data_IF_372222585792
#
_entry.id   IF_372222585792
#
_cell.length_a   1.000
_cell.length_b   1.000
_cell.length_c   1.000
_cell.angle_alpha   90.00
_cell.angle_beta   90.00
_cell.angle_gamma   90.00
#
_symmetry.space_group_name_H-M   'P 1'
#
loop_
_entity.id
_entity.type
_entity.pdbx_description
1 polymer ?
#
# COMPACT_ATOMS: atom_id res chain seq x y z
N UNK A 1 -10.01 -5.04 6.24
CA UNK A 1 -9.47 -3.76 5.51
C UNK A 1 -8.25 -4.03 5.12
N UNK A 2 -7.63 -3.13 4.05
CA UNK A 2 -6.77 -3.46 3.46
C UNK A 2 -5.44 -2.24 3.80
N UNK A 3 -4.45 -2.17 4.23
CA UNK A 3 -3.73 -1.03 5.01
C UNK A 3 -2.37 -1.76 4.60
N UNK A 4 -1.32 -0.17 4.30
CA UNK A 4 -0.11 -0.69 3.87
C UNK A 4 0.75 0.15 5.02
N UNK A 5 1.90 -0.71 5.10
CA UNK A 5 3.05 -0.21 6.37
C UNK A 5 4.37 0.52 5.27
N UNK A 6 4.50 1.92 4.77
CA UNK A 6 6.17 2.27 4.13
C UNK A 6 6.75 2.37 5.36
N UNK A 7 8.23 2.62 4.85
CA UNK A 7 9.86 2.63 5.92
C UNK A 7 10.06 4.22 6.43
N UNK A 8 8.83 5.33 6.35
CA UNK A 8 9.12 6.51 6.78
C UNK A 8 8.94 7.45 5.83
N UNK A 9 9.08 8.74 6.14
CA UNK A 9 8.45 9.78 4.72
C UNK A 9 9.55 10.01 4.07
N UNK A 10 9.77 9.46 2.69
CA UNK A 10 10.69 9.85 1.83
C UNK A 10 10.82 11.53 1.59
N UNK A 11 12.01 12.30 1.80
CA UNK A 11 11.55 13.96 1.57
C UNK A 11 10.80 14.43 -0.21
N UNK A 12 10.84 13.00 -0.51
CA UNK A 12 10.17 13.42 -2.07
C UNK A 12 8.21 13.04 -2.25
N UNK A 13 7.88 12.54 -1.13
CA UNK A 13 6.34 11.77 -0.98
C UNK A 13 6.00 10.73 -1.61
N UNK A 14 6.59 10.52 -2.77
CA UNK A 14 6.42 9.18 -3.90
C UNK A 14 5.43 7.96 -2.98
N UNK A 15 6.22 7.61 -1.53
CA UNK A 15 5.94 6.67 -0.79
C UNK A 15 4.23 7.06 -0.64
N UNK A 16 3.90 8.18 -0.92
CA UNK A 16 2.08 8.25 -0.65
C UNK A 16 1.19 8.13 -1.64
N UNK A 17 2.06 8.11 -2.72
CA UNK A 17 1.05 7.83 -3.85
C UNK A 17 0.57 6.39 -4.31
N UNK A 18 1.65 5.39 -4.16
CA UNK A 18 0.50 4.00 -4.38
C UNK A 18 -0.58 4.05 -3.37
N UNK A 19 -0.31 3.90 -1.75
CA UNK A 19 -1.45 3.88 -1.29
C UNK A 19 -2.64 4.69 -1.50
N UNK A 20 -2.30 5.83 -2.21
CA UNK A 20 -3.08 6.30 -2.76
C UNK A 20 -4.43 6.14 -3.37
N UNK A 21 -3.44 5.84 -4.54
CA UNK A 21 -3.83 5.19 -5.89
C UNK A 21 -4.81 3.90 -5.22
N UNK A 22 -4.61 2.98 -4.61
CA UNK A 22 -4.73 1.64 -3.56
C UNK A 22 -6.06 2.42 -2.95
N UNK A 23 -6.11 3.12 -2.59
CA UNK A 23 -7.98 3.64 -1.57
C UNK A 23 -8.58 4.25 -2.94
N UNK A 24 -8.31 4.34 -3.79
CA UNK A 24 -9.29 4.75 -4.95
C UNK A 24 -10.05 3.79 -5.84
N UNK A 25 -9.11 2.29 -5.60
CA UNK A 25 -9.13 0.75 -5.88
C UNK A 25 -10.02 0.30 -5.84
N UNK A 26 -9.25 -0.14 -4.36
CA UNK A 26 -10.01 -0.55 -3.52
C UNK A 26 -10.54 -0.19 -2.16
N UNK A 27 -11.75 -0.42 -2.34
CA UNK A 27 -12.72 0.08 -1.23
C UNK A 27 -12.82 -0.26 0.04
N UNK A 28 -11.78 -1.71 0.00
CA UNK A 28 -11.51 -2.04 1.45
C UNK A 28 -10.42 -1.54 2.03
N UNK A 29 -9.45 -0.21 1.98
CA UNK A 29 -8.66 0.59 1.83
C UNK A 29 -9.18 1.85 2.57
N UNK A 30 -8.39 2.50 3.91
CA UNK A 30 -8.52 3.66 3.87
C UNK A 30 -6.92 4.31 4.16
N UNK A 31 -7.05 5.56 3.28
CA UNK A 31 -5.29 5.93 3.05
C UNK A 31 -5.01 6.19 4.39
N UNK A 32 -5.87 6.54 5.23
CA UNK A 32 -5.42 7.47 6.58
C UNK A 32 -4.96 6.17 7.35
N UNK A 33 -5.49 4.90 7.33
CA UNK A 33 -5.02 4.09 8.04
C UNK A 33 -3.51 3.00 7.57
N UNK A 34 -3.15 3.69 6.48
CA UNK A 34 -1.70 3.52 5.90
C UNK A 34 -0.52 4.04 6.97
N UNK A 35 0.37 3.32 7.82
CA UNK A 35 1.34 4.13 8.25
C UNK A 35 2.88 4.04 7.62
N UNK A 36 3.08 5.20 7.66
CA UNK A 36 4.77 5.33 7.07
C UNK A 36 5.83 5.47 7.92
N UNK A 37 5.58 5.45 9.08
CA UNK A 37 6.60 5.19 10.29
C UNK A 37 7.57 3.60 10.61
N UNK A 38 8.54 3.81 10.47
CA UNK A 38 9.38 2.32 10.71
C UNK A 38 9.38 2.45 12.15
N UNK A 39 8.14 1.58 13.09
CA UNK A 39 9.23 1.32 14.35
C UNK A 39 10.19 0.38 14.38
N UNK A 40 10.86 0.93 15.15
CA UNK A 40 12.26 0.27 15.67
C UNK A 40 12.08 -1.00 15.84
N UNK A 41 11.52 -2.25 16.05
CA UNK A 41 10.68 -3.02 16.10
C UNK A 41 10.86 -3.84 15.06
N UNK A 42 10.18 -3.25 13.53
CA UNK A 42 10.41 -3.56 12.49
C UNK A 42 12.18 -3.08 11.65
N UNK A 43 12.75 -2.91 11.95
CA UNK A 43 13.80 -2.42 11.50
C UNK A 43 14.52 -3.57 10.50
N UNK A 44 13.63 -4.98 10.73
CA UNK A 44 14.47 -5.93 10.37
C UNK A 44 13.66 -7.21 9.19
N UNK A 45 12.56 -5.89 9.31
CA UNK A 45 11.77 -6.55 8.14
C UNK A 45 12.10 -6.18 6.69
N UNK A 46 11.56 -7.16 5.60
CA UNK A 46 12.10 -7.73 4.06
C UNK A 46 12.01 -5.97 3.39
N UNK A 47 10.76 -5.07 3.94
CA UNK A 47 10.77 -3.32 3.52
C UNK A 47 11.34 -2.80 3.99
N UNK A 48 11.99 -2.89 5.34
CA UNK A 48 12.94 -1.80 5.87
C UNK A 48 14.71 -2.21 5.09
N UNK A 49 14.65 -3.41 5.02
CA UNK A 49 15.93 -3.66 4.13
C UNK A 49 15.83 -3.40 2.53
N UNK A 50 14.98 -3.11 1.96
CA UNK A 50 14.44 -3.15 1.03
C UNK A 50 14.93 -1.49 0.22
N UNK A 51 14.31 -0.69 1.78
CA UNK A 51 14.82 0.51 1.68
C UNK A 51 15.69 1.18 1.96
N UNK A 52 16.25 0.69 3.08
CA UNK A 52 17.72 1.24 3.95
C UNK A 52 19.10 1.12 2.87
N UNK A 53 18.81 -0.43 2.23
CA UNK A 53 19.94 -1.04 2.08
C UNK A 53 19.87 -0.56 0.34
N UNK A 54 18.84 -0.52 -0.53
CA UNK A 54 19.01 -0.78 -1.89
C UNK A 54 18.47 0.61 -2.21
N UNK A 55 18.07 1.79 -1.00
CA UNK A 55 17.54 2.75 -1.88
C UNK A 55 16.20 2.91 -2.30
N UNK A 56 15.47 1.65 -2.18
CA UNK A 56 14.11 1.65 -2.72
C UNK A 56 12.93 1.96 -2.05
N UNK A 57 12.38 3.94 -2.45
CA UNK A 57 11.79 4.62 -1.65
C UNK A 57 10.12 4.02 -1.27
N UNK A 58 9.60 3.49 -2.44
CA UNK A 58 8.24 2.80 -2.21
C UNK A 58 8.36 1.35 -1.88
N UNK A 59 8.90 1.05 -0.77
CA UNK A 59 8.91 -0.11 -0.08
C UNK A 59 7.80 -0.54 0.93
N UNK A 60 6.88 -1.46 1.00
CA UNK A 60 5.54 -1.63 1.77
C UNK A 60 5.52 -2.71 2.23
N UNK A 61 4.37 -2.97 3.30
CA UNK A 61 4.12 -4.35 3.82
C UNK A 61 2.44 -4.49 3.59
N UNK A 62 1.68 -4.63 2.89
CA UNK A 62 0.43 -4.49 2.66
C UNK A 62 -0.31 -5.71 3.46
N UNK A 63 -1.33 -4.67 4.41
CA UNK A 63 -1.57 -6.22 5.36
C UNK A 63 -3.44 -6.12 4.89
N UNK A 64 -3.97 -7.37 4.68
CA UNK A 64 -5.35 -7.37 4.99
C UNK A 64 -5.60 -8.38 6.56
N UNK A 65 -7.03 -7.77 6.71
CA UNK A 65 -7.84 -8.53 7.69
C UNK A 65 -8.40 -9.52 7.48
N UNK A 66 -7.98 -10.77 8.42
CA UNK A 66 -8.78 -11.72 8.11
C UNK A 66 -9.73 -11.99 8.60
N UNK A 67 -10.25 -11.34 9.92
CA UNK A 67 -11.92 -11.07 10.42
C UNK A 67 -12.86 -10.50 9.65
N UNK A 68 -12.31 -9.91 8.66
CA UNK A 68 -13.36 -8.83 7.39
C UNK A 68 -13.16 -7.54 7.58
N UNK A 69 -13.99 -6.64 7.39
CA UNK A 69 -14.19 -4.95 7.21
C UNK A 69 -14.66 -4.62 8.50
N UNK A 70 -14.49 -3.49 8.97
CA UNK A 70 -14.82 -2.76 10.05
C UNK A 70 -15.51 -1.51 9.92
N UNK A 71 -15.89 -1.18 8.25
CA UNK A 71 -15.52 0.29 7.32
C UNK A 71 -16.32 0.17 6.20
N UNK A 72 -16.95 1.26 5.92
CA UNK A 72 -18.03 1.73 4.81
C UNK A 72 -19.15 0.36 4.12
N UNK A 73 -18.66 -0.44 3.14
CA UNK A 73 -19.99 -1.54 2.41
C UNK A 73 -19.03 -2.48 2.92
N UNK A 74 -17.60 -2.70 3.53
CA UNK A 74 -17.58 -3.93 4.50
C UNK A 74 -17.66 -3.67 5.92
N UNK A 75 -18.46 -2.95 6.57
CA UNK A 75 -18.55 -2.80 8.08
C UNK A 75 -18.99 -4.49 8.25
N UNK A 76 -18.69 -4.97 9.23
CA UNK A 76 -19.18 -6.32 10.12
C UNK A 76 -19.46 -7.49 9.09
N UNK A 77 -18.65 -7.27 7.73
CA UNK A 77 -18.73 -8.50 6.90
C UNK A 77 -17.32 -9.03 7.08
N UNK A 78 -17.35 -10.25 6.94
CA UNK A 78 -16.33 -11.32 6.97
C UNK A 78 -16.09 -11.73 5.29
N UNK A 79 -14.66 -11.30 5.42
CA UNK A 79 -14.17 -11.92 3.96
C UNK A 79 -13.76 -13.22 3.21
N UNK A 80 -14.78 -13.11 1.76
CA UNK A 80 -14.38 -14.40 1.30
C UNK A 80 -13.45 -14.61 0.51
N UNK A 81 -12.88 -15.88 -0.47
CA UNK A 81 -11.75 -15.78 -0.87
C UNK A 81 -11.66 -15.47 -1.81
N UNK A 82 -13.01 -14.90 -2.54
CA UNK A 82 -13.58 -14.27 -3.92
C UNK A 82 -13.33 -12.99 -3.22
N UNK A 83 -13.34 -11.92 -2.36
CA UNK A 83 -12.85 -10.59 -1.58
C UNK A 83 -11.73 -10.65 -1.52
N UNK A 84 -10.94 -11.63 -0.91
CA UNK A 84 -9.28 -11.95 -1.59
C UNK A 84 -8.64 -11.34 -2.63
N UNK A 85 -9.11 -12.18 -3.35
CA UNK A 85 -9.10 -12.13 -5.34
C UNK A 85 -9.39 -10.67 -5.27
N UNK A 86 -10.27 -10.27 -5.34
CA UNK A 86 -10.58 -9.17 -5.36
C UNK A 86 -9.56 -8.01 -5.00
N UNK A 87 -8.86 -8.17 -3.61
CA UNK A 87 -8.33 -6.93 -3.47
C UNK A 87 -6.85 -7.32 -4.04
N UNK A 88 -6.20 -8.49 -4.45
CA UNK A 88 -5.10 -8.52 -4.88
C UNK A 88 -5.28 -8.05 -6.13
N UNK A 89 -6.11 -8.13 -6.95
CA UNK A 89 -7.05 -7.35 -8.16
C UNK A 89 -6.43 -6.46 -8.46
N UNK A 90 -7.09 -5.29 -7.32
CA UNK A 90 -7.35 -3.63 -7.07
C UNK A 90 -5.85 -3.24 -6.94
N UNK A 91 -4.94 -4.12 -6.26
CA UNK A 91 -3.49 -3.96 -5.93
C UNK A 91 -2.61 -4.01 -6.99
N UNK A 92 -3.22 -5.04 -8.06
CA UNK A 92 -2.33 -4.73 -9.04
C UNK A 92 -2.88 -3.89 -9.86
N UNK A 93 -4.03 -3.52 -10.17
CA UNK A 93 -4.41 -2.46 -11.19
C UNK A 93 -3.51 -1.13 -9.68
N UNK A 94 -3.23 -0.93 -9.36
CA UNK A 94 -2.89 0.31 -8.50
C UNK A 94 -1.51 0.66 -8.88
N UNK A 95 -0.61 -0.64 -9.07
CA UNK A 95 0.82 -1.22 -9.30
C UNK A 95 0.74 -0.76 -10.85
N UNK A 96 -0.04 -1.28 -12.12
CA UNK A 96 -0.10 -0.50 -12.78
C UNK A 96 -0.41 0.67 -12.95
N UNK A 97 -1.30 1.55 -12.79
CA UNK A 97 -1.55 3.09 -13.09
C UNK A 97 -0.13 3.82 -12.04
N UNK A 98 0.22 3.35 -11.12
CA UNK A 98 1.85 3.83 -10.29
C UNK A 98 2.89 3.65 -11.61
N UNK A 99 3.11 2.47 -12.06
CA UNK A 99 4.00 2.32 -13.05
C UNK A 99 4.10 3.59 -13.87
N UNK A 100 2.79 3.51 -14.67
CA UNK A 100 2.27 4.80 -15.72
C UNK A 100 2.75 6.38 -15.25
N UNK A 101 2.18 6.23 -14.34
CA UNK A 101 2.86 7.62 -13.09
C UNK A 101 4.59 8.03 -12.91
N UNK A 102 5.39 6.73 -12.92
CA UNK A 102 6.49 7.02 -13.07
C UNK A 102 7.20 7.02 -14.12
N UNK A 103 6.97 6.78 -15.45
CA UNK A 103 7.04 6.66 -16.99
C UNK A 103 6.55 7.72 -17.36
N UNK A 104 5.55 8.84 -16.91
CA UNK A 104 5.06 9.92 -17.37
C UNK A 104 6.48 11.28 -16.71
N UNK A 105 6.68 10.69 -15.32
CA UNK A 105 7.58 11.95 -15.18
C UNK A 105 8.85 11.60 -15.68
N UNK A 106 9.84 10.58 -16.28
CA UNK A 106 10.82 10.21 -16.70
C UNK A 106 10.70 10.78 -18.25
N UNK A 107 9.64 10.80 -18.29
CA UNK A 107 9.96 12.01 -20.48
C UNK A 107 9.43 13.00 -19.66
N UNK A 108 9.91 13.46 -18.50
CA UNK A 108 10.07 15.25 -18.56
C UNK A 108 10.97 15.85 -17.64
N UNK A 109 12.15 14.89 -17.67
CA UNK A 109 13.15 15.13 -17.31
C UNK A 109 14.61 15.45 -18.31
#
# INVERSE_FOLDING_TARGET
NVFCEGCGPSTSGAELIFPKLLSRKCGATKFSECSYNLAGSKAGTARSVMHAKHGIACSYLIYVSQIGGDFGAWEGRHYSTDDYQGFGRDVGLAVYEWSGVLMGCEMQR
#
